data_IF_667700152360
#
_entry.id   IF_667700152360
#
_cell.length_a   1.000
_cell.length_b   1.000
_cell.length_c   1.000
_cell.angle_alpha   90.00
_cell.angle_beta   90.00
_cell.angle_gamma   90.00
#
_symmetry.space_group_name_H-M   'P 1'
#
loop_
_entity.id
_entity.type
_entity.pdbx_description
1 polymer ?
#
# COMPACT_ATOMS: atom_id res chain seq x y z
N UNK A 1 -26.13 6.82 1.22
CA UNK A 1 -25.27 7.65 2.19
C UNK A 1 -23.57 7.63 2.53
N UNK A 2 -23.11 7.88 1.83
CA UNK A 2 -21.34 7.73 1.84
C UNK A 2 -20.59 9.04 2.19
N UNK A 3 -20.25 8.12 3.58
CA UNK A 3 -19.14 9.10 4.29
C UNK A 3 -17.87 9.33 3.77
N UNK A 4 -17.79 9.96 2.74
CA UNK A 4 -16.56 10.23 1.71
C UNK A 4 -15.40 11.59 2.93
N UNK A 5 -14.90 11.23 3.59
CA UNK A 5 -14.29 12.43 4.23
C UNK A 5 -13.13 13.01 3.13
N UNK A 6 -14.11 14.04 2.71
CA UNK A 6 -13.68 15.04 1.79
C UNK A 6 -12.18 15.56 1.86
N UNK A 7 -11.37 15.22 2.78
CA UNK A 7 -9.49 15.55 2.69
C UNK A 7 -8.92 14.05 2.63
N UNK A 8 -9.38 12.91 1.93
CA UNK A 8 -9.22 11.99 1.33
C UNK A 8 -8.24 11.82 -0.01
N UNK A 9 -8.10 13.32 -0.20
CA UNK A 9 -7.43 13.45 -1.53
C UNK A 9 -5.85 14.01 -1.25
N UNK A 10 -5.11 12.92 -1.63
CA UNK A 10 -3.40 13.38 -1.77
C UNK A 10 -2.99 14.16 -0.48
N UNK A 11 -2.36 13.15 0.72
CA UNK A 11 -1.58 13.79 1.66
C UNK A 11 -0.30 14.08 0.87
N UNK A 12 0.02 15.40 -0.01
CA UNK A 12 0.90 15.25 -0.78
C UNK A 12 2.49 16.19 -0.31
N UNK A 13 2.49 15.84 1.29
CA UNK A 13 3.67 17.02 1.82
C UNK A 13 4.49 16.61 1.11
N UNK A 14 5.50 16.18 0.52
CA UNK A 14 6.48 16.02 0.21
C UNK A 14 6.02 16.20 -1.56
N UNK A 15 5.74 15.45 -1.97
CA UNK A 15 5.49 15.83 -3.46
C UNK A 15 4.58 16.55 -4.40
N UNK A 16 3.58 17.71 -3.58
CA UNK A 16 3.12 18.71 -4.28
C UNK A 16 3.17 19.74 -3.36
N UNK A 17 3.26 19.60 -1.92
CA UNK A 17 3.60 21.14 -1.16
C UNK A 17 5.64 20.93 -0.66
N UNK A 18 6.07 20.51 -1.00
CA UNK A 18 7.53 20.39 -0.78
C UNK A 18 7.82 20.47 0.40
N UNK A 19 7.21 19.63 1.22
CA UNK A 19 7.68 19.61 2.62
C UNK A 19 7.72 18.56 3.40
N UNK A 20 8.73 18.63 4.01
CA UNK A 20 9.58 17.20 4.98
C UNK A 20 8.77 15.82 5.30
N UNK A 21 9.10 14.54 5.36
CA UNK A 21 8.12 13.87 5.58
C UNK A 21 9.02 12.45 6.74
N UNK A 22 10.19 12.85 7.00
CA UNK A 22 11.47 11.98 7.61
C UNK A 22 10.68 12.02 9.48
N UNK A 23 10.16 13.40 9.60
CA UNK A 23 10.05 13.38 10.97
C UNK A 23 8.77 12.68 12.20
N UNK A 24 8.81 12.45 13.31
CA UNK A 24 7.70 11.95 13.73
C UNK A 24 6.42 12.72 13.61
N UNK A 25 6.72 14.41 14.08
CA UNK A 25 5.52 15.42 14.09
C UNK A 25 5.11 16.24 12.65
N UNK A 26 5.63 15.62 11.63
CA UNK A 26 5.40 15.61 10.48
C UNK A 26 4.10 14.61 10.00
N UNK A 27 4.62 12.74 10.63
CA UNK A 27 3.46 11.79 10.67
C UNK A 27 2.42 11.75 11.50
N UNK A 28 2.57 12.82 12.40
CA UNK A 28 1.69 13.08 13.49
C UNK A 28 0.44 13.88 13.10
N UNK A 29 0.88 14.88 12.22
CA UNK A 29 -0.14 16.11 11.80
C UNK A 29 -1.03 15.35 10.57
N UNK A 30 -0.15 14.67 9.85
CA UNK A 30 -0.68 14.18 8.97
C UNK A 30 -2.38 13.05 9.11
N UNK A 31 -1.27 12.14 10.35
CA UNK A 31 -2.41 11.02 10.73
C UNK A 31 -3.73 12.07 11.56
N UNK A 32 -3.30 12.47 12.14
CA UNK A 32 -4.35 13.69 13.05
C UNK A 32 -5.04 14.32 12.07
N UNK A 33 -4.68 15.09 10.89
CA UNK A 33 -5.81 15.78 10.09
C UNK A 33 -6.40 14.57 9.20
N UNK A 34 -6.26 13.16 8.78
CA UNK A 34 -7.10 12.10 8.33
C UNK A 34 -8.18 11.97 9.50
N UNK A 35 -7.83 12.30 10.43
CA UNK A 35 -8.57 11.54 12.20
C UNK A 35 -8.04 10.40 12.38
N UNK A 36 -6.76 9.98 12.43
CA UNK A 36 -6.63 8.39 13.02
C UNK A 36 -5.77 9.09 14.37
N UNK A 37 -5.27 7.99 15.06
CA UNK A 37 -5.05 8.04 16.54
C UNK A 37 -3.54 7.61 16.44
N UNK A 38 -2.95 9.11 15.88
CA UNK A 38 -1.05 9.70 15.93
C UNK A 38 -0.73 8.90 16.74
N UNK A 39 -1.10 9.20 18.16
CA UNK A 39 0.28 8.68 18.97
C UNK A 39 0.25 7.36 18.92
N UNK A 40 -0.90 6.24 18.94
CA UNK A 40 -0.71 5.33 19.21
C UNK A 40 -0.01 4.40 17.84
N UNK A 41 -0.60 5.19 16.61
CA UNK A 41 0.24 4.74 15.27
C UNK A 41 2.25 4.51 15.25
N UNK A 42 2.35 6.11 15.68
CA UNK A 42 3.81 6.05 15.81
C UNK A 42 4.79 5.68 17.12
N UNK A 43 3.70 5.27 17.80
CA UNK A 43 4.13 4.45 19.17
C UNK A 43 4.40 2.77 18.21
N UNK A 44 3.54 2.50 17.87
CA UNK A 44 3.51 0.97 16.97
C UNK A 44 4.93 1.16 15.71
N UNK A 45 4.77 2.39 14.93
CA UNK A 45 5.60 2.50 14.20
C UNK A 45 7.58 2.46 14.41
N UNK A 46 7.52 2.37 16.13
CA UNK A 46 8.49 3.04 16.47
C UNK A 46 9.31 1.94 16.95
N UNK A 47 8.00 0.71 17.51
CA UNK A 47 8.37 -0.84 17.86
C UNK A 47 9.55 -1.53 17.65
N UNK A 48 10.41 -2.32 18.46
CA UNK A 48 10.96 -3.10 18.11
C UNK A 48 11.10 -3.67 17.24
N UNK A 49 10.13 -4.34 16.93
CA UNK A 49 9.49 -5.24 15.75
C UNK A 49 9.16 -4.93 14.43
N UNK A 50 8.99 -3.09 14.33
CA UNK A 50 8.63 -2.40 13.21
C UNK A 50 10.08 -2.47 12.03
N UNK A 51 11.34 -2.30 12.51
CA UNK A 51 12.29 -1.93 11.45
C UNK A 51 12.72 -3.89 11.18
N UNK A 52 12.40 -5.24 12.17
CA UNK A 52 12.90 -6.24 11.25
C UNK A 52 11.97 -6.66 10.27
N UNK A 53 10.47 -6.61 10.42
CA UNK A 53 9.36 -6.67 9.81
C UNK A 53 9.32 -5.68 8.42
N UNK A 54 10.14 -4.57 8.45
CA UNK A 54 10.29 -4.22 7.05
C UNK A 54 11.02 -4.39 6.43
N UNK A 55 12.56 -4.80 7.09
CA UNK A 55 13.34 -5.87 6.76
C UNK A 55 13.16 -7.06 5.95
N UNK A 56 12.27 -8.12 6.36
CA UNK A 56 11.76 -8.85 5.89
C UNK A 56 11.01 -8.85 4.86
N UNK A 57 10.06 -7.89 4.56
CA UNK A 57 9.33 -7.78 3.54
C UNK A 57 10.09 -7.60 2.36
N UNK A 58 10.97 -6.36 2.81
CA UNK A 58 11.69 -5.80 1.53
C UNK A 58 12.77 -6.95 0.78
N UNK A 59 13.22 -7.91 1.83
CA UNK A 59 13.96 -9.16 1.39
C UNK A 59 12.72 -10.20 0.48
N UNK A 60 11.76 -10.53 1.02
CA UNK A 60 10.74 -11.13 -0.01
C UNK A 60 10.26 -10.35 -1.49
N UNK A 61 10.42 -8.66 -1.37
CA UNK A 61 10.02 -8.53 -2.41
C UNK A 61 11.45 -8.30 -3.37
N UNK A 62 12.83 -8.70 -2.97
CA UNK A 62 13.65 -9.10 -3.62
C UNK A 62 13.27 -10.15 -4.22
N UNK A 63 13.58 -11.24 -3.28
CA UNK A 63 13.02 -12.26 -3.72
C UNK A 63 12.44 -12.72 -5.05
N UNK A 64 11.33 -11.89 -4.97
CA UNK A 64 9.92 -12.09 -6.06
C UNK A 64 10.59 -10.92 -7.33
N UNK A 65 11.68 -10.68 -7.67
CA UNK A 65 11.98 -9.85 -8.46
C UNK A 65 11.86 -8.67 -8.55
N UNK A 66 11.29 -7.77 -7.67
CA UNK A 66 10.84 -6.71 -7.35
C UNK A 66 11.63 -5.93 -7.37
N UNK A 67 11.99 -4.93 -8.06
CA UNK A 67 13.30 -3.77 -8.70
C UNK A 67 13.34 -2.19 -8.44
N UNK A 68 11.80 -1.93 -8.30
CA UNK A 68 10.95 -0.59 -8.33
C UNK A 68 9.30 -0.72 -7.91
N UNK A 69 9.14 0.79 -7.63
CA UNK A 69 7.71 0.86 -7.33
C UNK A 69 7.25 1.90 -8.49
N UNK A 70 5.93 1.59 -8.16
CA UNK A 70 5.11 0.70 -8.08
C UNK A 70 5.55 -0.30 -9.04
N UNK A 71 5.19 -1.94 -8.02
CA UNK A 71 4.55 -3.17 -8.91
C UNK A 71 3.86 -3.63 -8.02
N UNK A 72 2.86 -4.26 -9.19
CA UNK A 72 1.62 -5.28 -8.81
C UNK A 72 1.95 -6.68 -9.04
N UNK A 73 1.10 -7.21 -8.09
CA UNK A 73 1.01 -9.10 -7.92
C UNK A 73 -0.19 -9.23 -8.63
N UNK A 74 -0.74 -10.01 -9.17
CA UNK A 74 -1.83 -10.97 -9.60
C UNK A 74 -1.84 -12.30 -9.59
N UNK A 75 -2.23 -13.11 -8.07
CA UNK A 75 -1.52 -14.92 -8.13
C UNK A 75 0.09 -14.64 -8.60
N UNK A 76 0.44 -15.25 -9.67
CA UNK A 76 1.98 -15.42 -9.96
C UNK A 76 2.21 -14.11 -10.93
N UNK A 77 0.67 -13.50 -11.53
CA UNK A 77 1.47 -12.58 -12.47
C UNK A 77 2.24 -11.02 -12.20
N UNK A 78 2.77 -10.55 -12.31
CA UNK A 78 4.06 -9.43 -12.14
C UNK A 78 3.11 -8.02 -13.12
N UNK A 79 3.27 -7.30 -12.31
CA UNK A 79 2.45 -5.58 -13.67
C UNK A 79 3.64 -4.74 -12.68
N UNK A 80 4.56 -4.25 -13.87
CA UNK A 80 5.42 -3.29 -13.32
C UNK A 80 4.96 -1.92 -13.45
N UNK A 81 5.10 -0.67 -13.05
CA UNK A 81 4.47 0.78 -12.98
C UNK A 81 3.74 1.06 -13.36
N UNK A 82 3.22 2.20 -12.36
CA UNK A 82 1.82 2.45 -12.35
C UNK A 82 0.46 2.60 -13.66
N UNK A 83 1.47 2.65 -14.99
CA UNK A 83 0.67 2.58 -16.13
C UNK A 83 0.05 0.74 -16.60
N UNK A 84 0.44 0.35 -15.45
CA UNK A 84 0.17 -1.48 -15.58
C UNK A 84 -1.01 -1.82 -14.09
N UNK A 85 -1.12 -0.33 -13.39
CA UNK A 85 -2.42 -0.59 -12.65
C UNK A 85 -3.62 -1.04 -13.33
N UNK A 86 -4.27 -0.68 -14.26
CA UNK A 86 -5.59 -0.96 -14.86
C UNK A 86 -5.48 -2.58 -15.63
N UNK A 87 -4.30 -3.06 -16.24
CA UNK A 87 -4.10 -3.98 -16.91
C UNK A 87 -4.10 -5.38 -15.66
N UNK A 88 -3.51 -4.81 -14.17
CA UNK A 88 -3.52 -6.13 -13.23
C UNK A 88 -5.09 -6.01 -12.54
N UNK A 89 -5.66 -5.11 -12.54
CA UNK A 89 -6.93 -5.23 -11.81
C UNK A 89 -7.96 -5.96 -12.77
N UNK A 90 -7.92 -5.41 -14.45
CA UNK A 90 -8.56 -6.48 -14.91
C UNK A 90 -7.83 -7.88 -15.45
N UNK A 91 -6.62 -8.32 -15.26
CA UNK A 91 -6.25 -9.85 -14.65
C UNK A 91 -6.86 -10.30 -13.35
N UNK A 92 -6.93 -9.31 -12.08
CA UNK A 92 -8.02 -9.74 -10.82
C UNK A 92 -8.94 -10.02 -11.16
N UNK A 93 -9.61 -9.36 -12.08
CA UNK A 93 -11.33 -9.26 -12.30
C UNK A 93 -11.73 -10.62 -13.11
N UNK A 94 -10.57 -11.26 -14.11
CA UNK A 94 -11.01 -12.16 -14.65
C UNK A 94 -10.57 -13.65 -14.17
N UNK A 95 -9.46 -13.92 -13.08
CA UNK A 95 -9.52 -14.27 -12.21
C UNK A 95 -10.54 -14.73 -11.30
N UNK A 96 -11.27 -13.94 -10.90
CA UNK A 96 -12.20 -13.52 -10.31
C UNK A 96 -13.44 -14.71 -10.69
N UNK A 97 -13.65 -14.49 -12.14
CA UNK A 97 -14.48 -14.56 -12.81
C UNK A 97 -14.52 -16.42 -13.77
N UNK A 98 -13.48 -16.99 -13.11
CA UNK A 98 -13.15 -18.37 -13.39
C UNK A 98 -14.37 -19.10 -12.63
N UNK A 99 -14.82 -19.63 -12.99
CA UNK A 99 -15.78 -21.04 -12.52
C UNK A 99 -14.84 -21.81 -11.72
N UNK A 100 -14.81 -22.53 -10.47
CA UNK A 100 -14.89 -23.32 -9.92
C UNK A 100 -14.89 -24.88 -10.33
N UNK A 101 -14.29 -25.18 -10.87
CA UNK A 101 -14.14 -26.84 -11.35
C UNK A 101 -15.36 -27.69 -10.86
N UNK A 102 -16.42 -27.88 -11.23
CA UNK A 102 -17.23 -28.99 -10.55
C UNK A 102 -16.87 -30.16 -10.87
N UNK A 103 -16.31 -30.22 -9.36
CA UNK A 103 -16.24 -31.66 -8.35
C UNK A 103 -17.25 -32.80 -8.85
N UNK A 104 -17.15 -33.11 -9.92
CA UNK A 104 -18.05 -34.49 -10.57
C UNK A 104 -17.38 -35.71 -10.01
N UNK A 105 -17.61 -36.14 -9.02
CA UNK A 105 -17.55 -37.56 -8.45
C UNK A 105 -17.25 -37.70 -7.17
#
# INVERSE_FOLDING_TARGET
>A
MRLAHPNLRDTPRNFAQDRDIYTPEAAAKELTALGLPADAILTQAQSDTSKPRLREQTHTAQIRGIFGAPTFFVGDAMFWRNDRLDDALACAAALQSSPHPLHTG
#
